data_IF_670572060754
#
_entry.id   IF_670572060754
#
_cell.length_a   1.000
_cell.length_b   1.000
_cell.length_c   1.000
_cell.angle_alpha   90.00
_cell.angle_beta   90.00
_cell.angle_gamma   90.00
#
_symmetry.space_group_name_H-M   'P 1'
#
loop_
_entity.id
_entity.type
_entity.pdbx_description
1 polymer ?
#
# COMPACT_ATOMS: atom_id res chain seq x y z
N UNK A 1 10.81 90.39 40.80
CA UNK A 1 9.71 90.68 41.49
C UNK A 1 8.42 90.42 40.01
N UNK A 2 8.02 89.33 40.35
CA UNK A 2 6.61 89.08 39.60
C UNK A 2 6.68 88.62 37.92
N UNK A 3 5.57 88.12 37.46
CA UNK A 3 5.15 86.84 37.80
C UNK A 3 4.41 86.46 36.34
N UNK A 4 3.78 85.39 36.05
CA UNK A 4 3.17 84.35 35.46
C UNK A 4 3.20 84.87 34.12
N UNK A 5 2.68 83.48 32.97
CA UNK A 5 2.72 82.35 33.53
C UNK A 5 1.88 81.38 32.02
N UNK A 6 2.27 81.08 31.10
CA UNK A 6 1.77 80.48 29.86
C UNK A 6 1.23 79.12 30.26
N UNK A 7 0.68 78.47 30.87
CA UNK A 7 0.15 77.11 30.36
C UNK A 7 -0.50 76.92 29.36
N UNK A 8 -0.07 75.90 28.24
CA UNK A 8 -0.84 75.68 27.12
C UNK A 8 -1.17 74.37 27.18
N UNK A 9 -2.64 74.43 26.78
CA UNK A 9 -3.59 73.51 27.20
C UNK A 9 -3.67 72.56 26.05
N UNK A 10 -2.92 71.35 26.29
CA UNK A 10 -3.22 70.19 24.83
C UNK A 10 -4.75 69.85 25.39
N UNK A 11 -5.42 69.44 24.01
CA UNK A 11 -6.94 69.15 23.86
C UNK A 11 -6.60 67.58 24.78
N UNK A 12 -7.82 67.28 25.34
CA UNK A 12 -8.02 66.31 26.34
C UNK A 12 -7.86 64.61 25.19
N UNK A 13 -7.47 63.67 25.24
CA UNK A 13 -7.41 62.19 25.33
C UNK A 13 -8.58 61.89 26.04
N UNK A 14 -9.70 61.93 24.46
CA UNK A 14 -11.19 61.02 24.49
C UNK A 14 -10.76 59.98 24.15
N UNK A 15 -10.47 58.79 25.30
CA UNK A 15 -10.75 58.09 25.13
C UNK A 15 -12.40 57.36 25.05
N UNK A 16 -13.05 57.71 23.51
CA UNK A 16 -14.09 56.74 22.65
C UNK A 16 -13.52 55.44 23.26
N UNK A 17 -14.16 54.60 23.70
CA UNK A 17 -14.12 52.92 23.89
C UNK A 17 -15.57 52.92 22.90
N UNK A 18 -15.11 53.12 21.13
CA UNK A 18 -16.37 52.55 20.42
C UNK A 18 -16.36 51.30 20.14
N UNK A 19 -17.67 50.57 21.41
CA UNK A 19 -17.79 49.05 20.91
C UNK A 19 -17.94 48.77 20.20
N UNK A 20 -17.39 47.43 19.29
CA UNK A 20 -17.23 46.63 18.29
C UNK A 20 -18.75 46.43 18.20
N UNK A 21 -19.22 46.77 17.30
CA UNK A 21 -20.63 46.61 16.50
C UNK A 21 -21.17 45.25 16.83
N UNK A 22 -21.80 44.87 18.13
CA UNK A 22 -22.75 43.54 18.26
C UNK A 22 -22.79 42.59 17.42
N UNK A 23 -23.49 43.29 16.10
CA UNK A 23 -23.76 42.10 14.51
C UNK A 23 -22.21 41.74 14.21
N UNK A 24 -21.38 42.55 14.33
CA UNK A 24 -20.02 42.25 14.01
C UNK A 24 -19.41 41.21 14.56
N UNK A 25 -19.06 40.92 15.69
CA UNK A 25 -18.83 40.07 16.57
C UNK A 25 -19.53 38.87 16.69
N UNK A 26 -21.34 38.79 16.18
CA UNK A 26 -22.13 37.53 16.11
C UNK A 26 -20.96 36.80 14.79
N UNK A 27 -21.20 37.80 13.66
CA UNK A 27 -21.12 37.19 12.31
C UNK A 27 -19.63 36.34 11.88
N UNK A 28 -18.56 37.07 12.76
CA UNK A 28 -17.31 37.00 13.30
C UNK A 28 -16.94 35.37 13.60
N UNK A 29 -17.98 35.29 14.91
CA UNK A 29 -17.90 33.94 15.45
C UNK A 29 -19.00 32.97 14.98
N UNK A 30 -19.53 33.38 14.05
CA UNK A 30 -20.36 32.74 13.23
C UNK A 30 -19.35 32.03 12.07
N UNK A 31 -18.32 32.94 11.64
CA UNK A 31 -17.56 32.61 10.67
C UNK A 31 -16.32 31.66 11.14
N UNK A 32 -15.97 32.40 12.13
CA UNK A 32 -15.00 31.00 13.31
C UNK A 32 -15.55 29.63 13.49
N UNK A 33 -17.01 29.47 14.26
CA UNK A 33 -17.32 28.23 14.41
C UNK A 33 -17.93 27.55 13.11
N UNK A 34 -18.01 28.25 11.32
CA UNK A 34 -18.35 27.30 10.69
C UNK A 34 -16.75 26.79 9.87
N UNK A 35 -15.80 27.65 10.29
CA UNK A 35 -14.20 27.26 10.06
C UNK A 35 -13.78 26.01 11.07
N UNK A 36 -14.14 25.85 12.05
CA UNK A 36 -13.85 24.95 13.08
C UNK A 36 -14.27 23.77 13.24
N UNK A 37 -15.91 23.71 12.19
CA UNK A 37 -16.58 22.40 11.99
C UNK A 37 -16.10 22.06 10.20
N UNK A 38 -15.82 22.55 9.47
CA UNK A 38 -15.09 22.10 8.56
C UNK A 38 -13.42 21.94 8.65
N UNK A 39 -12.73 22.44 9.47
CA UNK A 39 -11.38 22.03 9.66
C UNK A 39 -11.63 20.31 10.55
N UNK A 40 -12.58 20.02 11.60
CA UNK A 40 -13.24 18.89 12.34
C UNK A 40 -13.72 17.89 10.93
N UNK A 41 -14.38 18.07 10.47
CA UNK A 41 -15.00 17.47 9.33
C UNK A 41 -13.94 16.70 8.36
N UNK A 42 -13.15 17.67 7.51
CA UNK A 42 -11.79 17.27 7.01
C UNK A 42 -11.01 16.62 7.55
N UNK A 43 -10.58 16.52 8.62
CA UNK A 43 -9.49 16.37 9.85
C UNK A 43 -10.34 14.74 10.03
N UNK A 44 -11.46 14.58 10.73
CA UNK A 44 -12.36 13.38 10.30
C UNK A 44 -12.39 12.31 8.93
N UNK A 45 -12.50 13.48 7.69
CA UNK A 45 -12.37 12.20 6.42
C UNK A 45 -11.78 11.70 6.40
N UNK A 46 -10.16 12.74 6.58
CA UNK A 46 -8.80 12.16 6.29
C UNK A 46 -8.42 10.73 7.10
N UNK A 47 -8.89 10.84 8.30
CA UNK A 47 -8.76 9.65 8.78
C UNK A 47 -9.17 8.57 8.48
N UNK A 48 -10.63 8.63 8.48
CA UNK A 48 -11.80 8.19 7.92
C UNK A 48 -11.18 7.22 6.85
N UNK A 49 -10.64 7.74 5.77
CA UNK A 49 -10.57 6.80 4.16
C UNK A 49 -9.04 6.61 4.56
N UNK A 50 -8.47 6.70 5.15
CA UNK A 50 -6.92 6.17 5.54
C UNK A 50 -6.98 4.92 6.44
N UNK A 51 -7.64 4.99 7.21
CA UNK A 51 -8.59 3.50 8.09
C UNK A 51 -9.31 2.68 7.18
N UNK A 52 -10.35 3.46 6.02
CA UNK A 52 -10.86 2.58 5.21
C UNK A 52 -9.67 2.07 4.16
N UNK A 53 -8.93 2.86 3.84
CA UNK A 53 -7.86 2.29 2.44
C UNK A 53 -7.05 0.99 3.51
N UNK A 54 -6.44 1.45 4.73
CA UNK A 54 -5.45 0.99 5.20
C UNK A 54 -6.79 -0.80 5.18
N UNK A 55 -7.43 -1.46 5.98
CA UNK A 55 -8.73 -1.77 6.07
C UNK A 55 -8.87 -2.80 4.94
N UNK A 56 -8.96 -2.05 3.78
CA UNK A 56 -9.26 -2.57 2.68
C UNK A 56 -8.07 -3.38 2.03
N UNK A 57 -6.86 -2.74 2.21
CA UNK A 57 -5.45 -3.04 1.72
C UNK A 57 -4.99 -4.38 2.76
N UNK A 58 -5.57 -4.26 3.73
CA UNK A 58 -5.25 -5.73 4.17
C UNK A 58 -5.79 -6.82 4.15
N UNK A 59 -7.16 -6.19 3.53
CA UNK A 59 -8.23 -7.17 3.15
C UNK A 59 -7.59 -8.35 2.29
N UNK A 60 -7.55 -7.72 0.88
CA UNK A 60 -7.14 -8.14 -0.54
C UNK A 60 -5.64 -8.79 0.05
N UNK A 61 -4.51 -8.11 0.12
CA UNK A 61 -3.45 -8.57 0.19
C UNK A 61 -2.69 -9.22 1.38
N UNK A 62 -3.64 -9.91 2.20
CA UNK A 62 -3.41 -11.11 3.38
C UNK A 62 -3.69 -12.22 2.05
N UNK A 63 -4.48 -12.05 1.44
CA UNK A 63 -4.28 -13.27 0.25
C UNK A 63 -2.87 -13.21 -0.76
N UNK A 64 -3.04 -12.33 -0.97
CA UNK A 64 -1.65 -11.91 -1.92
C UNK A 64 -0.50 -12.47 -1.99
N UNK A 65 -0.26 -11.98 -0.46
CA UNK A 65 0.69 -12.34 -0.21
C UNK A 65 1.13 -13.83 0.39
N UNK A 66 0.03 -14.18 0.88
CA UNK A 66 0.07 -15.75 1.61
C UNK A 66 0.17 -16.77 0.68
N UNK A 67 -0.35 -16.35 -0.93
CA UNK A 67 -0.07 -17.07 -1.99
C UNK A 67 0.96 -16.93 -2.39
N UNK A 68 1.48 -16.23 -2.29
CA UNK A 68 2.85 -15.62 -2.70
C UNK A 68 3.79 -16.49 -2.40
N UNK A 69 4.22 -16.57 -1.27
CA UNK A 69 4.79 -17.30 -0.11
C UNK A 69 4.41 -19.13 -0.54
N UNK A 70 3.30 -19.47 -1.21
CA UNK A 70 3.01 -21.20 -1.11
C UNK A 70 3.06 -21.17 -2.66
N UNK A 71 3.74 -20.04 -3.45
CA UNK A 71 3.84 -19.93 -4.83
C UNK A 71 4.30 -21.11 -5.81
N UNK A 72 5.35 -21.30 -5.04
CA UNK A 72 6.50 -22.54 -5.27
C UNK A 72 6.17 -24.46 -5.58
N UNK A 73 5.53 -24.19 -3.60
CA UNK A 73 5.22 -25.16 -3.71
C UNK A 73 3.73 -25.65 -4.20
N UNK A 74 2.93 -24.80 -4.05
CA UNK A 74 1.49 -25.25 -4.21
C UNK A 74 1.17 -25.04 -5.99
N UNK A 75 1.97 -24.41 -6.53
CA UNK A 75 2.09 -24.41 -8.39
C UNK A 75 3.13 -24.99 -8.97
N UNK A 76 3.89 -25.76 -8.05
CA UNK A 76 4.92 -26.84 -8.48
C UNK A 76 5.40 -27.43 -9.48
N UNK A 77 4.24 -27.95 -10.53
CA UNK A 77 3.83 -28.20 -11.74
C UNK A 77 4.06 -27.69 -12.67
N UNK A 78 5.56 -28.22 -13.62
CA UNK A 78 6.69 -27.68 -14.42
C UNK A 78 6.58 -26.12 -13.75
N UNK A 79 6.86 -25.88 -12.80
CA UNK A 79 7.19 -24.77 -12.09
C UNK A 79 6.05 -23.50 -12.47
N UNK A 80 5.21 -23.80 -12.93
CA UNK A 80 4.42 -22.40 -13.23
C UNK A 80 4.24 -21.38 -12.16
N UNK A 81 4.45 -22.15 -10.75
CA UNK A 81 4.25 -20.83 -9.89
C UNK A 81 5.20 -19.78 -9.78
N UNK A 82 6.78 -20.31 -10.48
CA UNK A 82 7.74 -19.76 -9.92
C UNK A 82 7.60 -18.44 -11.21
N UNK A 83 7.62 -19.01 -12.50
CA UNK A 83 7.28 -18.20 -13.59
C UNK A 83 6.21 -17.14 -13.35
N UNK A 84 4.91 -17.66 -13.00
CA UNK A 84 4.16 -16.68 -12.60
C UNK A 84 4.47 -15.44 -12.08
N UNK A 85 5.04 -15.72 -11.29
CA UNK A 85 6.12 -14.45 -9.81
C UNK A 85 6.45 -14.30 -10.67
N UNK A 86 7.62 -14.71 -11.53
CA UNK A 86 8.47 -13.85 -12.44
C UNK A 86 7.84 -12.61 -13.31
N UNK A 87 7.13 -13.44 -13.49
CA UNK A 87 6.27 -12.58 -14.89
C UNK A 87 5.47 -11.33 -14.40
N UNK A 88 4.97 -11.46 -12.84
CA UNK A 88 4.43 -9.96 -12.16
C UNK A 88 5.83 -9.42 -12.14
N UNK A 89 6.71 -9.39 -11.67
CA UNK A 89 7.91 -8.56 -11.28
C UNK A 89 8.56 -7.65 -12.51
N UNK A 90 8.97 -8.53 -13.89
CA UNK A 90 8.95 -8.33 -14.97
C UNK A 90 7.90 -7.27 -15.37
N UNK A 91 6.79 -7.51 -15.30
CA UNK A 91 5.39 -6.72 -16.01
C UNK A 91 5.90 -5.16 -14.69
N UNK A 92 5.69 -5.69 -13.82
CA UNK A 92 5.35 -4.53 -12.54
C UNK A 92 6.56 -3.53 -12.82
N UNK A 93 7.64 -4.29 -13.06
CA UNK A 93 8.71 -3.39 -13.68
C UNK A 93 9.12 -2.14 -14.36
N UNK A 94 8.11 -2.76 -15.51
CA UNK A 94 8.26 -2.11 -16.91
C UNK A 94 6.86 -1.23 -16.29
N UNK A 95 5.63 -1.46 -15.99
CA UNK A 95 4.63 -0.79 -15.66
C UNK A 95 5.14 0.67 -14.46
N UNK A 96 5.68 0.26 -13.48
CA UNK A 96 5.83 0.96 -12.50
C UNK A 96 6.85 2.32 -13.42
N UNK A 97 7.69 2.36 -14.16
CA UNK A 97 8.64 3.67 -15.18
C UNK A 97 7.19 4.47 -16.24
N UNK A 98 6.38 3.67 -16.71
CA UNK A 98 5.38 4.17 -17.58
C UNK A 98 4.20 4.80 -17.12
N UNK A 99 3.56 3.64 -16.59
CA UNK A 99 2.12 3.79 -16.41
C UNK A 99 1.42 4.59 -15.55
N UNK A 100 1.75 4.68 -14.27
CA UNK A 100 1.61 5.76 -12.97
C UNK A 100 0.80 6.98 -13.36
N UNK A 101 1.98 7.50 -14.10
CA UNK A 101 1.38 9.14 -14.29
C UNK A 101 -0.32 9.14 -15.28
N UNK A 102 0.69 8.50 -16.53
CA UNK A 102 -0.61 8.60 -17.33
C UNK A 102 -1.73 7.44 -16.75
N UNK A 103 -2.06 6.69 -16.14
CA UNK A 103 -3.38 5.96 -15.93
C UNK A 103 -3.69 6.54 -14.72
N UNK A 104 -2.80 7.16 -13.94
CA UNK A 104 -3.75 8.54 -12.54
C UNK A 104 -4.23 9.86 -13.15
N UNK A 105 -3.78 9.93 -14.33
CA UNK A 105 -3.91 11.44 -14.80
C UNK A 105 -5.67 11.21 -15.85
N UNK A 106 -5.90 9.70 -16.11
CA UNK A 106 -6.66 9.53 -16.89
C UNK A 106 -7.94 9.13 -15.99
N UNK A 107 -7.49 8.16 -15.33
CA UNK A 107 -8.97 7.16 -14.72
C UNK A 107 -9.19 7.87 -13.41
N UNK A 108 -7.95 8.77 -13.02
CA UNK A 108 -8.59 8.87 -11.11
C UNK A 108 -7.69 7.78 -10.47
N UNK A 109 -7.30 8.19 -9.09
CA UNK A 109 -6.60 7.42 -7.72
C UNK A 109 -7.42 6.66 -7.58
N UNK A 110 -8.50 6.79 -7.24
CA UNK A 110 -9.75 6.08 -6.73
C UNK A 110 -9.88 4.74 -7.35
N UNK A 111 -10.07 5.07 -8.39
CA UNK A 111 -10.53 4.39 -9.65
C UNK A 111 -9.10 3.15 -10.02
N UNK A 112 -8.14 3.64 -10.14
CA UNK A 112 -7.13 2.88 -10.26
C UNK A 112 -6.36 1.69 -8.89
N UNK A 113 -7.18 2.48 -7.78
CA UNK A 113 -7.15 1.34 -6.64
C UNK A 113 -7.84 0.31 -7.08
N UNK A 114 -9.32 0.82 -6.88
CA UNK A 114 -10.28 -0.14 -7.23
C UNK A 114 -10.02 -1.38 -8.13
N UNK A 115 -9.46 -0.79 -9.49
CA UNK A 115 -9.55 -1.68 -10.73
C UNK A 115 -8.30 -2.58 -10.60
N UNK A 116 -7.04 -2.19 -9.75
CA UNK A 116 -5.47 -2.80 -9.00
C UNK A 116 -6.39 -4.19 -8.46
N UNK A 117 -7.78 -3.56 -7.38
CA UNK A 117 -7.84 -4.66 -6.39
C UNK A 117 -8.71 -6.24 -6.90
N UNK A 118 -9.15 -5.59 -8.15
CA UNK A 118 -10.30 -6.61 -8.88
C UNK A 118 -9.11 -7.43 -9.73
N UNK A 119 -8.25 -6.99 -9.80
CA UNK A 119 -7.08 -7.47 -11.06
C UNK A 119 -6.39 -8.76 -9.81
N UNK A 120 -6.18 -7.75 -8.67
CA UNK A 120 -5.34 -8.53 -7.82
C UNK A 120 -6.37 -9.83 -7.10
N UNK A 121 -7.66 -10.19 -7.15
CA UNK A 121 -8.57 -10.88 -7.08
C UNK A 121 -8.91 -11.92 -8.10
N UNK A 122 -8.93 -11.42 -9.36
CA UNK A 122 -8.40 -12.07 -10.61
C UNK A 122 -6.85 -13.24 -10.72
N UNK A 123 -6.33 -12.27 -9.98
CA UNK A 123 -4.90 -12.94 -9.89
C UNK A 123 -4.88 -14.17 -8.98
N UNK A 124 -5.34 -14.02 -7.31
CA UNK A 124 -5.59 -14.67 -6.35
C UNK A 124 -6.78 -15.92 -6.97
N UNK A 125 -7.61 -15.93 -7.51
CA UNK A 125 -8.99 -16.80 -7.88
C UNK A 125 -8.20 -17.76 -9.17
N UNK A 126 -6.80 -17.23 -9.79
CA UNK A 126 -6.34 -17.83 -10.91
C UNK A 126 -5.57 -19.03 -10.28
N UNK A 127 -5.20 -19.20 -9.30
CA UNK A 127 -4.58 -20.13 -8.70
C UNK A 127 -5.31 -21.46 -8.17
N UNK A 128 -6.96 -21.30 -8.34
CA UNK A 128 -7.84 -22.33 -8.45
C UNK A 128 -7.36 -23.01 -9.31
N UNK A 129 -7.10 -22.97 -10.11
CA UNK A 129 -6.73 -23.76 -11.58
C UNK A 129 -5.50 -23.86 -12.19
N UNK A 130 -5.06 -25.20 -11.55
CA UNK A 130 -3.69 -25.23 -12.13
C UNK A 130 -2.87 -24.76 -14.01
N UNK A 131 -3.47 -24.14 -14.21
CA UNK A 131 -3.58 -23.83 -15.91
C UNK A 131 -2.86 -22.46 -16.18
N UNK A 132 -1.41 -22.76 -17.30
CA UNK A 132 -0.65 -21.92 -17.85
C UNK A 132 -1.44 -20.78 -18.07
N UNK A 133 -2.16 -20.67 -19.25
CA UNK A 133 -2.86 -20.18 -20.13
C UNK A 133 -3.34 -18.74 -18.65
N UNK A 134 -4.40 -19.06 -18.44
CA UNK A 134 -5.04 -18.62 -17.29
C UNK A 134 -4.14 -17.95 -16.44
N UNK A 135 -3.30 -18.62 -15.34
CA UNK A 135 -2.07 -18.02 -14.60
C UNK A 135 -1.31 -16.83 -14.90
N UNK A 136 -0.89 -17.16 -16.43
CA UNK A 136 0.06 -16.46 -16.41
C UNK A 136 -0.26 -15.12 -17.14
N UNK A 137 -1.74 -15.15 -17.52
CA UNK A 137 -2.91 -14.04 -18.03
C UNK A 137 -2.82 -13.26 -17.14
N UNK A 138 -3.32 -13.86 -15.76
CA UNK A 138 -3.42 -13.11 -14.55
C UNK A 138 -1.88 -12.22 -14.09
N UNK A 139 -1.09 -12.63 -14.00
CA UNK A 139 -0.18 -12.52 -13.70
C UNK A 139 0.33 -11.22 -14.55
N UNK A 140 0.28 -11.21 -15.96
CA UNK A 140 0.71 -10.29 -16.69
C UNK A 140 -0.40 -9.09 -16.14
N UNK A 141 -1.42 -9.09 -16.12
CA UNK A 141 -2.50 -8.12 -15.77
C UNK A 141 -2.29 -7.74 -14.45
N UNK A 142 -1.73 -8.16 -13.51
CA UNK A 142 -1.76 -8.06 -11.82
C UNK A 142 -0.10 -7.15 -12.17
N UNK A 143 0.72 -7.42 -12.73
CA UNK A 143 2.38 -7.18 -13.02
C UNK A 143 1.89 -5.63 -13.61
N UNK A 144 1.16 -5.50 -14.93
CA UNK A 144 0.65 -3.99 -15.36
C UNK A 144 -0.14 -3.05 -14.45
N UNK A 145 -0.63 -3.89 -13.32
CA UNK A 145 -1.65 -2.64 -12.99
C UNK A 145 -0.93 -2.33 -11.40
N UNK A 146 0.19 -3.28 -10.97
CA UNK A 146 0.76 -2.99 -9.85
C UNK A 146 1.61 -2.03 -9.86
N UNK A 147 2.35 -1.13 -10.92
CA UNK A 147 3.44 -0.02 -10.84
C UNK A 147 1.85 1.30 -10.46
N UNK A 148 0.84 1.57 -11.25
CA UNK A 148 0.06 2.21 -11.07
C UNK A 148 -0.55 2.36 -9.88
N UNK A 149 -1.27 0.77 -9.32
CA UNK A 149 -1.49 0.67 -7.97
C UNK A 149 -0.69 1.04 -6.62
N UNK A 150 0.42 1.07 -6.78
CA UNK A 150 1.57 1.58 -5.81
C UNK A 150 1.78 2.73 -5.83
N UNK A 151 1.90 3.52 -6.86
CA UNK A 151 1.66 5.13 -6.94
C UNK A 151 0.36 5.25 -7.24
N UNK A 152 -0.45 5.14 -6.92
CA UNK A 152 -2.02 5.53 -6.80
C UNK A 152 -2.40 5.30 -5.24
N UNK A 153 -1.53 4.47 -4.20
CA UNK A 153 -1.55 4.23 -3.04
C UNK A 153 -0.72 5.08 -2.58
N UNK A 154 0.84 5.22 -2.45
CA UNK A 154 1.15 6.45 -2.03
C UNK A 154 0.63 7.82 -2.42
N UNK A 155 0.29 8.38 -3.78
CA UNK A 155 -0.70 9.54 -3.66
C UNK A 155 -1.83 9.99 -3.08
N UNK A 156 -2.76 8.47 -2.82
CA UNK A 156 -3.66 8.95 -2.06
C UNK A 156 -3.42 9.11 -0.43
N UNK A 157 -2.88 8.29 0.35
CA UNK A 157 -2.01 8.45 1.73
C UNK A 157 -1.41 9.88 1.55
N UNK A 158 -0.60 9.59 0.93
CA UNK A 158 0.25 11.89 1.04
C UNK A 158 -0.75 12.78 0.95
N UNK A 159 -1.94 12.36 -0.26
CA UNK A 159 -2.80 13.45 0.02
C UNK A 159 -3.81 13.67 1.61
N UNK A 160 -4.13 12.93 1.60
CA UNK A 160 -4.96 12.07 3.20
C UNK A 160 -3.91 12.81 4.55
N UNK A 161 -2.93 12.37 4.16
CA UNK A 161 -1.82 13.70 4.99
C UNK A 161 -1.73 15.05 4.96
N UNK A 162 -1.54 15.20 3.68
CA UNK A 162 -1.75 16.94 3.48
C UNK A 162 -3.08 17.48 3.83
N UNK A 163 -4.19 16.74 3.90
CA UNK A 163 -5.23 17.26 3.86
C UNK A 163 -5.87 17.26 5.20
N UNK A 164 -5.14 16.11 6.43
CA UNK A 164 -5.40 16.29 7.60
C UNK A 164 -4.65 17.40 8.48
N UNK A 165 -3.23 17.61 7.90
CA UNK A 165 -2.03 18.52 8.04
C UNK A 165 -2.11 20.11 7.81
N UNK A 166 -3.58 20.46 6.63
CA UNK A 166 -4.27 21.48 6.97
C UNK A 166 -5.07 21.79 7.83
N UNK A 167 -5.42 20.68 8.66
CA UNK A 167 -6.29 21.07 9.74
C UNK A 167 -5.62 21.16 11.14
N UNK A 168 -4.52 21.30 11.45
CA UNK A 168 -3.43 21.46 12.56
C UNK A 168 -1.95 21.90 12.17
N UNK A 169 -1.81 23.01 12.84
CA UNK A 169 -0.28 23.78 12.77
C UNK A 169 1.18 23.05 13.25
N UNK A 170 1.29 21.27 12.54
CA UNK A 170 2.42 20.82 12.56
C UNK A 170 3.22 20.39 11.15
N UNK A 171 4.56 19.96 11.54
CA UNK A 171 5.30 19.71 10.13
C UNK A 171 4.85 18.93 9.20
N UNK A 172 4.37 18.73 8.35
CA UNK A 172 3.85 17.59 6.86
C UNK A 172 4.82 16.72 6.58
N UNK A 173 6.48 16.43 7.22
CA UNK A 173 6.85 15.61 6.97
C UNK A 173 6.75 14.67 7.98
N UNK A 174 6.38 15.17 9.65
CA UNK A 174 6.33 14.17 10.74
C UNK A 174 5.15 13.46 10.43
N UNK A 175 3.48 14.69 9.82
CA UNK A 175 2.64 13.81 9.37
C UNK A 175 2.62 12.64 8.23
N UNK A 176 3.34 13.03 7.64
CA UNK A 176 3.21 12.35 6.43
C UNK A 176 4.04 10.62 6.63
N UNK A 177 5.03 11.00 7.53
CA UNK A 177 5.84 9.79 8.58
C UNK A 177 4.65 8.92 9.15
N UNK A 178 4.09 10.09 9.70
CA UNK A 178 2.99 8.70 10.73
C UNK A 178 2.20 8.69 10.10
N UNK A 179 1.68 8.87 8.86
CA UNK A 179 0.76 8.20 7.96
C UNK A 179 0.85 6.94 7.24
N UNK A 180 2.36 7.11 6.52
CA UNK A 180 3.28 5.88 5.98
C UNK A 180 3.36 4.80 7.19
N UNK A 181 3.82 5.76 8.24
CA UNK A 181 4.22 4.67 9.30
C UNK A 181 2.84 3.77 9.52
N UNK A 182 1.66 4.15 9.66
CA UNK A 182 0.14 3.33 10.16
C UNK A 182 0.13 2.62 8.99
N UNK A 183 0.01 2.94 7.27
CA UNK A 183 -0.10 2.49 6.26
C UNK A 183 0.98 0.86 6.73
N UNK A 184 2.78 1.15 6.66
CA UNK A 184 3.31 -0.16 6.56
C UNK A 184 3.04 -1.02 7.82
N UNK A 185 2.78 -0.19 8.85
CA UNK A 185 1.84 -1.36 10.05
C UNK A 185 0.91 -2.43 9.98
N UNK A 186 -0.02 -1.81 9.07
CA UNK A 186 -1.10 -2.80 8.23
C UNK A 186 -0.60 -3.41 7.50
N UNK A 187 0.01 -3.22 6.28
CA UNK A 187 0.57 -3.86 5.34
C UNK A 187 1.92 -5.23 5.89
N UNK A 188 2.42 -5.06 6.80
CA UNK A 188 3.07 -5.90 7.41
C UNK A 188 2.55 -7.02 8.33
N UNK A 189 1.06 -6.23 8.47
CA UNK A 189 0.44 -7.34 9.39
C UNK A 189 -0.73 -8.27 8.24
N UNK A 190 -0.64 -8.05 7.25
CA UNK A 190 -1.15 -9.35 6.08
C UNK A 190 -0.14 -10.33 6.16
N UNK A 191 0.88 -10.59 6.16
CA UNK A 191 1.96 -11.78 5.77
C UNK A 191 1.07 -12.51 7.20
N UNK A 192 1.42 -12.53 8.10
CA UNK A 192 0.54 -12.56 9.77
C UNK A 192 -0.64 -13.61 9.70
N UNK A 193 -1.58 -12.40 8.87
CA UNK A 193 -2.89 -13.18 9.09
C UNK A 193 -2.88 -14.17 7.76
N UNK A 194 -2.70 -13.98 6.87
CA UNK A 194 -2.30 -14.47 5.33
C UNK A 194 -1.58 -15.88 6.01
N UNK A 195 -0.59 -16.44 6.68
CA UNK A 195 0.29 -17.45 6.96
C UNK A 195 -0.79 -17.89 8.16
N UNK A 196 -1.34 -17.70 8.93
CA UNK A 196 -2.55 -17.97 9.65
C UNK A 196 -3.54 -19.01 9.07
N UNK A 197 -4.33 -18.40 7.69
CA UNK A 197 -5.54 -18.64 7.22
C UNK A 197 -5.15 -19.75 6.39
N UNK A 198 -3.45 -19.67 5.67
CA UNK A 198 -2.95 -20.70 5.38
C UNK A 198 -2.43 -21.73 6.12
N UNK A 199 -2.35 -22.20 7.33
CA UNK A 199 -1.96 -23.00 8.30
C UNK A 199 -2.86 -23.58 8.54
N UNK A 200 -4.30 -23.13 8.72
CA UNK A 200 -5.57 -23.90 9.21
C UNK A 200 -5.98 -24.80 8.04
N UNK A 201 -6.04 -23.69 6.66
CA UNK A 201 -6.50 -24.21 5.50
C UNK A 201 -5.91 -25.68 5.27
N UNK A 202 -4.52 -25.82 5.37
CA UNK A 202 -3.70 -26.41 4.97
C UNK A 202 -3.30 -27.96 5.62
N UNK A 203 -3.74 -27.68 6.54
CA UNK A 203 -3.48 -28.51 8.00
C UNK A 203 -4.32 -30.02 8.42
N UNK A 204 -3.04 -30.85 7.97
CA UNK A 204 -3.36 -32.70 7.50
C UNK A 204 -4.24 -32.90 9.21
N UNK A 205 -5.17 -33.30 9.20
CA UNK A 205 -5.74 -33.95 10.25
C UNK A 205 -5.37 -35.21 10.89
N UNK A 206 -4.55 -35.83 10.17
CA UNK A 206 -4.14 -36.71 10.59
C UNK A 206 -2.50 -36.53 10.35
N UNK A 207 -1.86 -35.77 11.22
CA UNK A 207 -0.26 -36.20 11.09
C UNK A 207 0.55 -37.13 10.81
N UNK A 208 0.82 -37.63 9.42
CA UNK A 208 1.34 -38.73 8.86
C UNK A 208 2.89 -38.59 9.50
N UNK A 209 3.44 -39.45 10.48
CA UNK A 209 4.90 -39.55 11.76
C UNK A 209 5.69 -39.40 10.05
N UNK A 210 6.31 -38.28 9.96
CA UNK A 210 7.46 -37.94 9.38
C UNK A 210 8.77 -38.76 9.83
N UNK A 211 9.04 -40.15 9.21
CA UNK A 211 10.73 -41.13 9.80
C UNK A 211 11.52 -39.84 9.51
N UNK A 212 11.96 -39.62 10.94
CA UNK A 212 12.73 -37.77 11.00
C UNK A 212 14.29 -38.44 10.53
N UNK A 213 14.44 -39.48 10.86
CA UNK A 213 15.97 -39.90 10.70
C UNK A 213 16.36 -39.78 8.76
N UNK A 214 15.20 -39.79 8.18
CA UNK A 214 15.64 -39.59 7.00
C UNK A 214 15.76 -38.09 6.44
N UNK A 215 15.89 -36.57 7.10
CA UNK A 215 15.97 -35.85 6.54
C UNK A 215 17.51 -35.25 7.35
N UNK A 216 18.18 -35.85 6.23
CA UNK A 216 20.18 -35.54 6.82
C UNK A 216 20.49 -34.52 6.36
N UNK A 217 19.57 -33.99 5.49
CA UNK A 217 20.10 -32.46 4.66
C UNK A 217 19.36 -31.44 4.64
N UNK A 218 19.72 -30.35 4.86
CA UNK A 218 18.64 -29.47 5.47
C UNK A 218 19.57 -27.87 5.05
N UNK A 219 18.98 -26.52 5.26
CA UNK A 219 19.69 -25.65 5.17
C UNK A 219 20.67 -25.01 3.68
N UNK A 220 21.58 -25.16 3.42
CA UNK A 220 22.97 -24.77 2.47
C UNK A 220 22.93 -25.83 1.64
N UNK A 221 22.65 -27.37 2.39
CA UNK A 221 22.84 -28.44 1.87
C UNK A 221 21.41 -29.02 1.14
N UNK A 222 20.62 -28.14 1.26
CA UNK A 222 18.86 -29.08 1.05
C UNK A 222 19.41 -29.00 -0.67
N UNK A 223 19.07 -30.36 -0.90
CA UNK A 223 18.56 -30.31 -2.48
C UNK A 223 17.50 -31.10 -2.58
N UNK A 224 16.94 -30.25 -3.47
CA UNK A 224 15.29 -30.15 -3.97
C UNK A 224 14.99 -31.79 -4.25
N UNK A 225 15.76 -32.41 -5.31
CA UNK A 225 15.64 -33.19 -6.19
C UNK A 225 15.84 -34.60 -5.19
N UNK A 226 16.50 -34.77 -4.18
CA UNK A 226 16.55 -36.40 -3.05
C UNK A 226 15.17 -36.46 -2.38
N UNK A 227 14.52 -35.40 -2.14
CA UNK A 227 13.73 -35.45 -1.13
C UNK A 227 12.52 -35.85 -1.43
N UNK A 228 12.07 -37.07 -2.06
CA UNK A 228 11.01 -37.88 -2.21
C UNK A 228 10.28 -38.24 -0.64
N UNK A 229 11.23 -38.03 0.54
CA UNK A 229 10.35 -38.58 1.58
C UNK A 229 9.58 -37.64 2.16
N UNK A 230 9.47 -36.51 2.44
CA UNK A 230 9.08 -35.60 2.69
C UNK A 230 7.95 -35.08 2.44
N UNK A 231 6.68 -35.66 2.45
CA UNK A 231 5.50 -35.11 2.70
C UNK A 231 4.99 -33.50 2.80
N UNK A 232 5.33 -33.02 3.53
CA UNK A 232 5.26 -31.24 3.72
C UNK A 232 5.38 -30.78 1.83
N UNK A 233 6.09 -31.42 1.67
CA UNK A 233 6.49 -30.55 -0.06
C UNK A 233 5.62 -31.26 -1.12
N UNK A 234 4.69 -32.10 -0.73
CA UNK A 234 3.17 -32.30 -1.52
C UNK A 234 2.62 -31.10 -1.60
N UNK A 235 2.12 -30.84 -3.00
CA UNK A 235 1.38 -29.94 -3.16
C UNK A 235 -0.05 -30.34 -2.19
N UNK A 236 -1.01 -29.37 -2.06
CA UNK A 236 -1.67 -29.31 -1.31
C UNK A 236 -3.34 -29.88 -2.57
N UNK A 237 -4.31 -30.44 -1.43
CA UNK A 237 -5.46 -31.41 -1.69
C UNK A 237 -6.23 -29.95 -2.79
N UNK A 238 -6.78 -30.98 -3.98
CA UNK A 238 -7.92 -29.76 -4.80
C UNK A 238 -9.01 -29.09 -3.41
N UNK A 239 -9.41 -30.00 -2.59
CA UNK A 239 -10.23 -29.34 -1.64
C UNK A 239 -9.76 -28.44 -0.24
N UNK A 240 -8.48 -28.58 -0.24
CA UNK A 240 -7.71 -27.85 0.60
C UNK A 240 -7.20 -26.03 -0.17
N UNK A 241 -6.93 -26.79 -1.41
CA UNK A 241 -6.83 -25.06 -2.69
C UNK A 241 -7.98 -24.47 -2.67
N UNK A 242 -9.11 -25.02 -3.25
CA UNK A 242 -10.52 -24.36 -3.18
C UNK A 242 -10.87 -23.62 -1.57
N UNK A 243 -10.44 -24.05 -0.74
CA UNK A 243 -10.58 -23.84 0.91
C UNK A 243 -9.97 -22.41 0.85
N UNK A 244 -8.61 -22.52 0.53
CA UNK A 244 -7.48 -21.09 0.78
C UNK A 244 -7.61 -19.90 -0.35
N UNK A 245 -7.45 -20.65 -1.70
CA UNK A 245 -8.14 -19.69 -2.22
C UNK A 245 -9.86 -18.54 -2.76
N UNK A 246 -10.96 -19.55 -2.13
CA UNK A 246 -11.56 -19.05 -1.64
C UNK A 246 -11.42 -18.24 -0.59
N UNK A 247 -11.31 -18.69 0.36
CA UNK A 247 -11.03 -17.82 1.20
C UNK A 247 -10.87 -16.26 1.58
N UNK A 248 -10.18 -16.49 1.00
CA UNK A 248 -8.87 -15.09 0.07
C UNK A 248 -9.35 -14.31 -0.94
N UNK A 249 -10.02 -14.65 -1.41
CA UNK A 249 -10.98 -15.08 -2.73
C UNK A 249 -12.31 -13.55 -1.98
N UNK A 250 -12.94 -14.33 -1.14
CA UNK A 250 -14.00 -13.91 -0.25
C UNK A 250 -13.43 -12.62 0.47
N UNK A 251 -12.46 -12.15 1.11
CA UNK A 251 -11.87 -11.39 1.88
C UNK A 251 -11.59 -10.21 0.73
N UNK A 252 -11.14 -10.37 -0.46
CA UNK A 252 -10.84 -9.72 -1.65
C UNK A 252 -11.80 -8.85 -2.03
N UNK A 253 -12.84 -9.60 -2.36
CA UNK A 253 -14.05 -9.18 -2.83
C UNK A 253 -15.09 -8.33 -1.49
N UNK A 254 -15.15 -8.65 -0.67
CA UNK A 254 -15.46 -7.86 0.47
C UNK A 254 -14.85 -6.10 0.48
N UNK A 255 -13.31 -5.96 0.19
CA UNK A 255 -12.57 -5.08 0.08
C UNK A 255 -12.93 -4.57 -0.90
N UNK A 256 -13.36 -4.96 -2.42
CA UNK A 256 -13.45 -4.05 -3.32
C UNK A 256 -15.22 -3.24 -2.93
N UNK A 257 -16.32 -4.40 -2.66
CA UNK A 257 -17.50 -3.88 -1.99
C UNK A 257 -16.92 -2.37 -1.22
N UNK A 258 -15.81 -2.54 -0.37
CA UNK A 258 -15.81 -1.35 0.75
C UNK A 258 -15.29 -0.44 0.12
N UNK A 259 -14.37 -0.34 -0.90
CA UNK A 259 -13.91 1.14 -1.31
C UNK A 259 -14.35 1.28 -2.36
N UNK A 260 -15.40 1.17 -2.90
CA UNK A 260 -16.08 1.58 -4.14
C UNK A 260 -17.12 2.57 -3.20
N UNK A 261 -17.71 1.83 -1.93
CA UNK A 261 -18.79 2.19 -1.01
C UNK A 261 -18.92 3.25 -0.40
N UNK A 262 -17.22 3.17 0.16
CA UNK A 262 -16.72 3.81 1.78
C UNK A 262 -15.94 5.41 1.15
N UNK A 263 -14.56 4.65 0.20
CA UNK A 263 -13.76 5.50 0.01
C UNK A 263 -14.06 6.27 -1.12
N UNK A 264 -13.28 7.35 -0.47
CA UNK A 264 -14.07 9.04 -0.89
C UNK A 264 -12.78 9.67 -2.71
N UNK A 265 -13.57 9.58 -3.58
CA UNK A 265 -12.52 10.08 -4.68
C UNK A 265 -11.62 11.05 -4.74
N UNK A 266 -10.51 11.07 -4.91
CA UNK A 266 -9.71 12.48 -4.94
C UNK A 266 -9.92 13.55 -6.07
N UNK A 267 -10.35 14.83 -5.37
CA UNK A 267 -11.13 15.72 -6.04
C UNK A 267 -10.17 16.69 -6.64
N UNK A 268 -8.49 16.54 -6.53
CA UNK A 268 -7.67 16.68 -7.22
C UNK A 268 -6.72 15.27 -7.86
N UNK A 269 -7.35 14.54 -8.44
CA UNK A 269 -6.86 14.03 -9.99
C UNK A 269 -6.30 14.66 -10.66
N UNK A 270 -5.17 14.46 -10.73
CA UNK A 270 -3.95 15.72 -11.74
C UNK A 270 -4.34 16.76 -12.82
N UNK A 271 -4.44 18.13 -13.01
CA UNK A 271 -4.30 18.59 -14.10
C UNK A 271 -4.74 18.04 -15.03
N UNK A 272 -5.23 18.42 -16.34
CA UNK A 272 -5.47 17.97 -17.44
C UNK A 272 -4.12 17.15 -18.32
N UNK A 273 -4.06 16.13 -18.65
CA UNK A 273 -3.81 15.83 -20.21
C UNK A 273 -2.16 15.69 -20.43
N UNK A 274 -1.33 15.51 -19.93
CA UNK A 274 0.16 15.53 -19.73
C UNK A 274 -0.03 14.22 -20.91
N UNK A 275 -0.10 14.03 -21.85
CA UNK A 275 -0.14 12.72 -23.15
C UNK A 275 1.47 12.17 -22.49
N UNK A 276 1.43 11.00 -23.72
CA UNK A 276 2.18 10.35 -23.55
C UNK A 276 3.77 10.49 -23.59
N UNK A 277 4.08 12.08 -24.20
CA UNK A 277 5.12 12.30 -23.97
C UNK A 277 5.65 13.17 -22.79
N UNK A 278 4.54 13.34 -21.63
CA UNK A 278 5.35 13.89 -20.54
C UNK A 278 5.30 12.84 -19.39
N UNK A 279 5.00 11.76 -19.67
CA UNK A 279 4.95 10.60 -19.58
C UNK A 279 6.92 10.56 -19.41
N UNK A 280 6.95 10.53 -20.62
CA UNK A 280 8.46 10.35 -20.95
C UNK A 280 9.32 11.43 -20.38
N UNK A 281 9.41 12.42 -20.67
CA UNK A 281 9.87 13.38 -20.14
C UNK A 281 9.96 13.29 -18.87
N UNK A 282 9.30 12.74 -17.73
CA UNK A 282 9.64 12.72 -16.24
C UNK A 282 10.78 11.27 -16.16
N UNK A 283 10.78 9.90 -17.11
CA UNK A 283 11.15 9.04 -17.17
C UNK A 283 12.47 9.73 -17.31
N UNK A 284 12.73 10.62 -18.71
CA UNK A 284 14.49 10.79 -18.56
C UNK A 284 14.77 11.93 -17.97
N UNK A 285 13.68 12.14 -17.32
CA UNK A 285 13.86 13.34 -15.86
C UNK A 285 14.57 12.46 -14.73
N UNK A 286 13.95 10.89 -14.47
CA UNK A 286 14.28 10.60 -13.04
C UNK A 286 16.13 9.73 -13.47
N UNK A 287 15.75 9.34 -14.76
CA UNK A 287 17.15 9.03 -15.61
C UNK A 287 18.32 9.64 -15.64
N UNK A 288 18.10 11.29 -15.61
CA UNK A 288 19.36 12.06 -14.88
C UNK A 288 19.17 12.31 -13.82
N UNK A 289 18.21 12.08 -12.96
CA UNK A 289 18.57 12.39 -11.65
C UNK A 289 19.22 11.31 -11.18
N UNK A 290 19.07 10.10 -11.51
CA UNK A 290 20.20 8.96 -11.12
C UNK A 290 21.93 8.94 -11.68
N UNK A 291 21.81 9.76 -12.37
CA UNK A 291 23.13 10.20 -12.80
C UNK A 291 23.79 11.59 -11.54
N UNK A 292 22.58 11.93 -10.67
CA UNK A 292 23.44 12.74 -9.75
C UNK A 292 23.98 12.32 -8.70
N UNK A 293 25.13 12.98 -7.98
CA UNK A 293 26.37 12.68 -7.30
C UNK A 293 26.17 12.17 -6.09
N UNK A 294 24.39 13.03 -5.21
CA UNK A 294 24.13 12.98 -4.42
C UNK A 294 23.41 11.80 -4.29
N UNK A 295 22.59 11.20 -5.10
CA UNK A 295 21.68 9.79 -5.19
C UNK A 295 22.73 8.13 -5.62
N UNK A 296 24.27 8.70 -5.41
CA UNK A 296 25.28 7.47 -5.48
C UNK A 296 25.10 6.66 -4.91
N UNK A 297 24.39 7.05 -3.77
CA UNK A 297 25.05 5.65 -2.70
C UNK A 297 22.80 5.15 -1.97
N UNK A 298 22.07 6.02 -3.09
CA UNK A 298 20.76 5.89 -2.98
C UNK A 298 20.23 4.59 -3.97
N UNK A 299 21.58 4.34 -5.27
CA UNK A 299 20.86 3.23 -5.89
C UNK A 299 21.08 2.12 -5.03
N UNK A 300 22.86 1.45 -4.65
CA UNK A 300 23.02 0.27 -4.04
C UNK A 300 21.81 0.14 -2.98
N UNK A 301 21.47 1.37 -2.20
CA UNK A 301 20.82 0.89 -1.19
C UNK A 301 19.18 0.42 -1.44
N UNK A 302 19.07 0.96 -2.47
CA UNK A 302 17.23 0.28 -3.13
C UNK A 302 17.73 -0.88 -3.44
N UNK A 303 18.75 -1.02 -4.45
CA UNK A 303 19.21 -2.28 -4.88
C UNK A 303 19.22 -3.72 -3.87
N UNK A 304 19.85 -3.40 -2.45
CA UNK A 304 19.52 -4.15 -1.17
C UNK A 304 18.53 -4.33 -0.88
N UNK A 305 17.45 -3.42 -0.90
CA UNK A 305 16.21 -3.55 -0.03
C UNK A 305 14.99 -4.29 -1.04
N UNK A 306 15.56 -4.35 -2.26
CA UNK A 306 15.33 -4.44 -3.28
C UNK A 306 15.30 -6.40 -3.06
N UNK A 307 16.70 -6.49 -3.24
CA UNK A 307 16.75 -8.01 -2.87
C UNK A 307 16.42 -8.80 -1.25
N UNK A 308 16.34 -8.16 -0.53
CA UNK A 308 16.06 -8.23 0.62
C UNK A 308 14.81 -9.16 0.90
N UNK A 309 13.62 -8.55 0.34
CA UNK A 309 12.04 -9.06 0.31
C UNK A 309 11.90 -10.68 -0.32
N UNK A 310 12.85 -10.81 -1.26
CA UNK A 310 12.62 -11.95 -1.98
C UNK A 310 13.71 -13.43 -1.30
N UNK A 311 14.81 -12.80 -0.86
CA UNK A 311 15.28 -13.49 0.11
C UNK A 311 14.79 -14.25 1.56
N UNK A 312 14.16 -12.79 2.37
CA UNK A 312 13.41 -13.87 3.07
C UNK A 312 12.03 -14.61 3.18
N UNK A 313 11.69 -14.17 1.83
CA UNK A 313 10.35 -14.89 1.54
C UNK A 313 10.22 -16.13 0.83
N UNK A 314 11.90 -16.23 0.34
CA UNK A 314 11.99 -17.59 -0.67
C UNK A 314 13.36 -18.55 0.00
N UNK A 315 14.11 -17.69 0.00
CA UNK A 315 15.40 -18.38 0.47
C UNK A 315 15.36 -18.52 1.69
N UNK A 316 14.73 -17.94 3.04
CA UNK A 316 14.95 -18.10 4.07
C UNK A 316 13.67 -19.40 4.66
N UNK A 317 12.84 -19.38 4.41
CA UNK A 317 11.72 -20.17 4.27
C UNK A 317 11.66 -21.75 3.90
N UNK A 318 12.89 -21.71 2.61
CA UNK A 318 13.22 -23.21 2.74
C UNK A 318 13.32 -23.54 3.08
N UNK A 319 13.14 -25.31 3.67
CA UNK A 319 13.47 -25.89 4.90
C UNK A 319 15.22 -25.97 5.35
N UNK A 320 15.01 -25.87 6.83
CA UNK A 320 16.55 -25.30 7.01
C UNK A 320 16.04 -26.16 8.47
N UNK A 321 15.23 -26.72 8.57
CA UNK A 321 15.20 -27.47 10.37
C UNK A 321 15.50 -28.71 10.23
N UNK A 322 16.40 -29.00 10.23
CA UNK A 322 16.54 -30.43 10.90
C UNK A 322 15.93 -30.50 11.95
N UNK A 323 15.23 -31.13 12.51
CA UNK A 323 14.59 -31.33 13.87
C UNK A 323 16.24 -32.39 14.13
N UNK A 324 16.66 -31.87 15.04
CA UNK A 324 17.68 -32.37 16.15
C UNK A 324 16.65 -32.81 17.48
#
# INVERSE_FOLDING_TARGET
>A
MDKTGYDVFLPDVAEDGLGQNPSINKDERYLQQEEDIKIKELRRRSLRNLFIFNTCYVLVYTGFWALSNLQSTMNAAGGIGDYSQAVIYICSMISSLFLPKFLIEKFGCKNILVVGTVICCFSIASNMFLRWDVMITASVAFGLINGPYASAQTFYIDEMATRFQSTISENIEFIMGSFFGLFMFFSESTQIWGNVIAYYSLMKRNPVDVNTSLISECGSDFLPSDNDSNTNLDPPTEEQRFVLVGAYLAMGLVSILIMVVFMDPLKNDLKEGSGWRSTFERFVSAFKQLLKPQQFLLVPLSIYIGMEGPFYGNEFTEVRQCLT
#
